data_IF_768979326748
#
_entry.id   IF_768979326748
#
_cell.length_a   1.000
_cell.length_b   1.000
_cell.length_c   1.000
_cell.angle_alpha   90.00
_cell.angle_beta   90.00
_cell.angle_gamma   90.00
#
_symmetry.space_group_name_H-M   'P 1'
#
loop_
_entity.id
_entity.type
_entity.pdbx_description
1 polymer ?
#
# COMPACT_ATOMS: atom_id res chain seq x y z
N UNK A 1 -7.79 -9.15 -0.92
CA UNK A 1 -8.58 -7.81 -1.00
C UNK A 1 -7.54 -6.75 -1.56
N UNK A 2 -6.35 -7.28 -1.47
CA UNK A 2 -5.37 -6.54 -1.71
C UNK A 2 -5.39 -5.66 -3.44
N UNK A 3 -6.03 -6.13 -4.25
CA UNK A 3 -6.71 -5.93 -5.75
C UNK A 3 -7.52 -5.15 -5.52
N UNK A 4 -8.47 -5.09 -4.65
CA UNK A 4 -9.79 -4.58 -4.46
C UNK A 4 -9.46 -2.99 -4.10
N UNK A 5 -8.29 -2.96 -3.24
CA UNK A 5 -7.81 -1.11 -2.82
C UNK A 5 -7.01 -0.98 -3.07
N UNK A 6 -6.42 -1.69 -3.92
CA UNK A 6 -5.58 -0.75 -4.91
C UNK A 6 -6.27 -0.60 -6.07
N UNK A 7 -7.74 -0.89 -6.27
CA UNK A 7 -8.19 -0.76 -7.30
C UNK A 7 -9.15 0.64 -6.97
N UNK A 8 -9.09 0.66 -5.71
CA UNK A 8 -10.14 1.91 -5.16
C UNK A 8 -9.09 3.22 -5.19
N UNK A 9 -7.85 3.32 -4.99
CA UNK A 9 -6.59 4.36 -5.32
C UNK A 9 -6.24 4.99 -6.31
N UNK A 10 -6.51 3.81 -7.18
CA UNK A 10 -6.42 4.21 -8.94
C UNK A 10 -7.89 4.53 -9.30
N UNK A 11 -9.25 3.81 -8.97
CA UNK A 11 -10.70 4.71 -9.39
C UNK A 11 -10.17 6.07 -8.70
N UNK A 12 -10.10 6.56 -7.53
CA UNK A 12 -10.24 7.59 -6.70
C UNK A 12 -8.84 8.53 -7.46
N UNK A 13 -7.83 8.37 -7.59
CA UNK A 13 -6.86 8.75 -8.60
C UNK A 13 -7.45 9.33 -10.04
N UNK A 14 -7.62 8.34 -11.16
CA UNK A 14 -8.42 8.33 -12.05
C UNK A 14 -9.81 9.63 -12.15
N UNK A 15 -10.67 9.67 -10.93
CA UNK A 15 -11.56 10.54 -11.22
C UNK A 15 -11.22 12.01 -10.51
N UNK A 16 -9.95 12.22 -9.74
CA UNK A 16 -9.68 13.31 -9.99
C UNK A 16 -8.66 14.01 -10.49
N UNK A 17 -8.64 13.03 -11.64
CA UNK A 17 -8.05 13.89 -12.93
C UNK A 17 -8.96 14.57 -13.65
N UNK A 18 -9.87 13.58 -14.02
CA UNK A 18 -11.20 14.00 -14.76
C UNK A 18 -11.71 15.01 -13.75
N UNK A 19 -11.89 14.86 -12.67
CA UNK A 19 -12.77 16.30 -12.18
C UNK A 19 -11.74 17.57 -12.61
N UNK A 20 -10.61 17.92 -12.19
CA UNK A 20 -9.82 18.06 -12.29
C UNK A 20 -9.68 19.08 -13.90
N UNK A 21 -9.82 18.41 -14.93
CA UNK A 21 -9.37 18.89 -16.22
C UNK A 21 -10.75 18.90 -16.98
N UNK A 22 -11.60 18.61 -16.62
CA UNK A 22 -13.27 18.00 -17.48
C UNK A 22 -13.05 17.86 -18.46
N UNK A 23 -12.21 17.04 -19.06
CA UNK A 23 -11.75 16.97 -20.24
C UNK A 23 -12.74 15.48 -20.85
N UNK A 24 -13.31 15.44 -22.19
CA UNK A 24 -14.26 14.19 -23.05
C UNK A 24 -12.77 13.26 -23.49
N UNK A 25 -12.96 12.25 -23.23
CA UNK A 25 -11.37 11.35 -23.91
C UNK A 25 -12.14 10.31 -24.95
N UNK A 26 -11.04 10.30 -25.56
CA UNK A 26 -11.79 9.39 -27.24
C UNK A 26 -10.66 7.94 -26.71
N UNK A 27 -11.53 6.53 -26.65
CA UNK A 27 -11.41 5.47 -26.66
C UNK A 27 -11.72 4.63 -27.42
N UNK A 28 -11.46 3.05 -27.44
CA UNK A 28 -11.62 2.38 -28.83
C UNK A 28 -12.98 1.60 -28.36
N UNK A 29 -13.78 1.27 -29.47
CA UNK A 29 -15.27 1.07 -29.27
C UNK A 29 -15.13 -0.05 -28.17
N UNK A 30 -14.47 -0.84 -28.50
CA UNK A 30 -14.63 -2.53 -27.44
C UNK A 30 -14.27 -2.09 -26.23
N UNK A 31 -13.47 -1.14 -25.59
CA UNK A 31 -13.46 -0.58 -24.10
C UNK A 31 -14.89 -0.24 -23.80
N UNK A 32 -15.23 1.08 -24.29
CA UNK A 32 -16.43 1.19 -24.23
C UNK A 32 -17.61 0.75 -24.32
N UNK A 33 -17.95 -0.64 -25.08
CA UNK A 33 -18.96 -1.69 -24.93
C UNK A 33 -18.51 -2.37 -23.69
N UNK A 34 -16.96 -2.63 -23.22
CA UNK A 34 -16.57 -3.08 -21.69
C UNK A 34 -17.71 -2.28 -20.34
N UNK A 35 -17.07 -1.57 -20.80
CA UNK A 35 -17.66 0.15 -19.82
C UNK A 35 -19.36 -0.52 -19.50
N UNK A 36 -19.66 0.30 -21.23
CA UNK A 36 -21.87 0.00 -20.65
C UNK A 36 -21.94 -1.61 -20.25
N UNK A 37 -21.62 -2.31 -20.50
CA UNK A 37 -21.92 -3.77 -20.16
C UNK A 37 -21.44 -3.90 -18.31
N UNK A 38 -20.82 -3.43 -17.83
CA UNK A 38 -20.20 -2.83 -16.24
C UNK A 38 -21.28 -2.58 -15.67
N UNK A 39 -21.75 -1.32 -16.47
CA UNK A 39 -22.38 -0.28 -16.02
C UNK A 39 -23.99 -0.88 -16.10
N UNK A 40 -24.28 -1.59 -17.31
CA UNK A 40 -25.56 -2.18 -17.29
C UNK A 40 -25.62 -3.37 -16.44
N UNK A 41 -24.27 -4.29 -15.93
CA UNK A 41 -24.97 -5.48 -14.43
C UNK A 41 -24.51 -4.69 -13.53
N UNK A 42 -24.24 -3.33 -13.05
CA UNK A 42 -24.62 -2.87 -11.88
C UNK A 42 -25.96 -1.95 -11.78
N UNK A 43 -26.30 -1.42 -13.12
CA UNK A 43 -27.72 -0.88 -12.78
C UNK A 43 -28.64 -2.34 -12.41
N UNK A 44 -28.50 -3.90 -12.65
CA UNK A 44 -28.95 -4.57 -12.52
C UNK A 44 -28.90 -4.74 -11.16
N UNK A 45 -28.24 -4.86 -10.61
CA UNK A 45 -27.53 -5.28 -8.95
C UNK A 45 -28.40 -4.11 -8.16
N UNK A 46 -28.82 -3.03 -8.85
CA UNK A 46 -29.07 -1.75 -7.77
C UNK A 46 -30.33 -2.28 -8.07
N UNK A 47 -31.20 -2.19 -9.11
CA UNK A 47 -32.80 -2.32 -9.22
C UNK A 47 -33.30 -3.61 -8.44
N UNK A 48 -32.18 -4.42 -8.18
CA UNK A 48 -31.98 -5.69 -7.78
C UNK A 48 -32.57 -5.46 -5.88
N UNK A 49 -32.19 -4.42 -5.56
CA UNK A 49 -32.33 -3.97 -4.25
C UNK A 49 -31.62 -4.88 -3.00
N UNK A 50 -30.70 -5.64 -3.41
CA UNK A 50 -30.12 -6.21 -2.39
C UNK A 50 -28.97 -4.68 -1.64
N UNK A 51 -29.18 -5.68 0.02
CA UNK A 51 -28.16 -4.90 0.35
C UNK A 51 -27.16 -5.80 1.52
N UNK A 52 -26.36 -5.28 1.66
CA UNK A 52 -25.27 -6.17 2.99
C UNK A 52 -26.11 -6.35 4.17
N UNK A 53 -27.43 -6.76 4.15
CA UNK A 53 -27.89 -7.19 5.84
C UNK A 53 -27.43 -8.44 6.48
N UNK A 54 -27.19 -8.10 7.89
CA UNK A 54 -27.30 -9.22 8.96
C UNK A 54 -26.13 -10.22 8.20
N UNK A 55 -25.15 -9.96 7.95
CA UNK A 55 -23.53 -11.11 7.44
C UNK A 55 -23.08 -11.08 8.81
N UNK A 56 -24.22 -10.48 10.13
CA UNK A 56 -23.61 -11.58 11.44
C UNK A 56 -23.98 -12.75 11.25
N UNK A 57 -24.82 -13.93 10.64
CA UNK A 57 -24.56 -14.74 10.24
C UNK A 57 -23.27 -15.81 8.82
N UNK A 58 -22.77 -16.14 9.31
CA UNK A 58 -21.88 -17.26 8.48
C UNK A 58 -22.52 -17.52 7.03
N UNK A 59 -22.69 -16.28 5.86
CA UNK A 59 -23.36 -16.98 4.88
C UNK A 59 -21.48 -17.02 4.19
N UNK A 60 -21.42 -18.39 4.04
CA UNK A 60 -20.55 -18.69 3.23
C UNK A 60 -21.14 -19.29 2.14
N UNK A 61 -22.47 -18.68 1.51
CA UNK A 61 -23.02 -19.08 0.32
C UNK A 61 -22.60 -17.59 -0.10
N UNK A 62 -22.46 -17.56 -1.80
CA UNK A 62 -22.67 -16.01 -2.30
C UNK A 62 -24.07 -16.13 -2.57
N UNK A 63 -24.71 -14.95 -2.10
CA UNK A 63 -26.09 -14.50 -2.55
C UNK A 63 -26.06 -14.68 -4.29
N UNK A 64 -27.56 -14.64 -5.32
CA UNK A 64 -27.69 -14.68 -6.29
C UNK A 64 -27.24 -13.81 -6.90
N UNK A 65 -27.66 -12.53 -6.56
CA UNK A 65 -27.28 -10.96 -6.63
C UNK A 65 -25.74 -10.98 -7.19
N UNK A 66 -25.22 -10.98 -6.59
CA UNK A 66 -23.78 -11.37 -6.48
C UNK A 66 -23.06 -11.97 -7.62
N UNK A 67 -23.64 -13.41 -7.39
CA UNK A 67 -23.22 -14.45 -8.51
C UNK A 67 -23.53 -13.86 -10.08
N UNK A 68 -24.96 -13.50 -9.98
CA UNK A 68 -25.20 -12.75 -11.27
C UNK A 68 -24.30 -12.01 -11.78
N UNK A 69 -23.96 -10.41 -11.38
CA UNK A 69 -23.53 -9.38 -11.42
C UNK A 69 -21.78 -9.66 -11.09
N UNK A 70 -21.56 -10.60 -10.62
CA UNK A 70 -20.07 -11.10 -11.23
C UNK A 70 -19.75 -12.21 -12.54
N UNK A 71 -20.65 -13.20 -12.45
CA UNK A 71 -20.76 -13.54 -13.72
C UNK A 71 -21.09 -12.93 -15.00
N UNK A 72 -21.50 -12.00 -14.85
CA UNK A 72 -21.99 -10.76 -16.18
C UNK A 72 -20.70 -10.02 -16.19
N UNK A 73 -20.00 -9.58 -15.16
CA UNK A 73 -18.83 -8.75 -15.37
C UNK A 73 -17.78 -9.56 -15.59
N UNK A 74 -17.93 -11.19 -15.37
CA UNK A 74 -16.58 -11.67 -15.63
C UNK A 74 -16.74 -11.61 -17.75
N UNK A 75 -17.89 -12.57 -18.13
CA UNK A 75 -18.05 -12.61 -18.89
C UNK A 75 -18.04 -11.49 -20.37
N UNK A 76 -18.40 -10.06 -19.72
CA UNK A 76 -18.13 -9.24 -20.70
C UNK A 76 -17.05 -9.28 -20.42
N UNK A 77 -15.50 -9.21 -19.75
CA UNK A 77 -13.92 -9.18 -19.98
C UNK A 77 -14.00 -10.26 -20.57
N UNK A 78 -14.07 -11.42 -21.10
CA UNK A 78 -13.29 -12.11 -21.67
C UNK A 78 -14.44 -12.42 -22.83
N UNK A 79 -15.12 -11.31 -23.37
CA UNK A 79 -15.74 -10.83 -24.44
C UNK A 79 -14.96 -10.19 -25.21
N UNK A 80 -14.49 -9.04 -24.00
CA UNK A 80 -13.64 -7.69 -24.25
C UNK A 80 -12.17 -8.65 -24.87
N UNK A 81 -12.25 -9.21 -24.36
CA UNK A 81 -10.42 -10.19 -24.25
C UNK A 81 -10.53 -10.88 -25.86
N UNK A 82 -11.86 -11.36 -26.23
CA UNK A 82 -12.05 -12.11 -27.18
C UNK A 82 -11.98 -11.35 -28.08
N UNK A 83 -12.84 -10.62 -28.39
CA UNK A 83 -13.07 -9.34 -29.09
C UNK A 83 -11.19 -8.49 -29.99
N UNK A 84 -10.52 -8.49 -28.83
CA UNK A 84 -9.13 -7.51 -28.84
C UNK A 84 -8.16 -8.79 -29.24
N UNK A 85 -8.06 -9.75 -29.09
CA UNK A 85 -7.03 -10.85 -29.26
C UNK A 85 -6.16 -10.95 -30.12
N UNK A 86 -6.36 -10.28 -31.12
CA UNK A 86 -5.63 -10.32 -32.47
C UNK A 86 -5.09 -8.84 -32.61
N UNK A 87 -6.11 -7.63 -33.06
CA UNK A 87 -6.70 -6.36 -33.34
C UNK A 87 -7.95 -5.63 -32.59
N UNK A 88 -7.14 -4.22 -32.45
CA UNK A 88 -8.71 -3.42 -32.37
C UNK A 88 -9.17 -3.16 -34.05
N UNK A 89 -10.70 -2.87 -33.85
CA UNK A 89 -11.24 -2.22 -34.90
C UNK A 89 -10.94 -1.16 -35.69
N UNK A 90 -9.85 -0.45 -34.84
CA UNK A 90 -9.56 1.38 -35.15
C UNK A 90 -10.64 2.61 -34.74
N UNK A 91 -11.71 1.96 -34.40
CA UNK A 91 -13.18 2.69 -34.88
C UNK A 91 -13.33 2.86 -32.97
N UNK A 92 -13.22 4.43 -32.99
CA UNK A 92 -13.01 4.96 -31.49
C UNK A 92 -14.61 5.56 -31.19
N UNK A 93 -15.03 5.74 -29.85
CA UNK A 93 -15.87 6.46 -29.35
C UNK A 93 -15.60 7.70 -28.26
N UNK A 94 -16.06 8.87 -28.15
CA UNK A 94 -15.64 9.88 -27.35
C UNK A 94 -16.98 9.61 -25.90
N UNK A 95 -15.98 9.39 -24.99
CA UNK A 95 -16.97 9.60 -23.47
C UNK A 95 -16.78 11.07 -22.86
N UNK A 96 -17.90 11.69 -22.85
CA UNK A 96 -18.20 13.26 -21.99
C UNK A 96 -17.35 13.05 -20.57
N UNK A 97 -16.61 14.14 -20.05
CA UNK A 97 -16.28 14.56 -18.80
C UNK A 97 -17.41 13.70 -17.97
N UNK A 98 -18.49 14.49 -17.84
CA UNK A 98 -19.68 14.09 -16.79
C UNK A 98 -20.42 13.20 -16.91
N UNK A 99 -20.16 11.96 -18.02
CA UNK A 99 -20.56 10.64 -18.01
C UNK A 99 -19.42 9.65 -17.06
N UNK A 100 -17.78 9.98 -17.38
CA UNK A 100 -17.12 9.33 -16.79
C UNK A 100 -17.49 9.94 -15.39
N UNK A 101 -17.33 11.24 -14.95
CA UNK A 101 -17.41 11.33 -13.09
C UNK A 101 -18.60 10.46 -12.83
N UNK A 102 -19.62 10.65 -13.25
CA UNK A 102 -20.76 9.81 -13.00
C UNK A 102 -20.57 7.77 -12.55
N UNK A 103 -19.93 7.92 -14.07
CA UNK A 103 -19.61 5.93 -14.26
C UNK A 103 -18.22 5.46 -12.66
N UNK A 104 -17.26 6.47 -12.50
CA UNK A 104 -16.40 6.30 -11.82
C UNK A 104 -16.81 6.56 -10.54
N UNK A 105 -17.61 7.43 -9.95
CA UNK A 105 -17.92 7.31 -8.69
C UNK A 105 -19.07 6.36 -8.50
N UNK A 106 -19.75 5.95 -9.47
CA UNK A 106 -20.35 4.68 -8.98
C UNK A 106 -19.51 3.53 -8.82
N UNK A 107 -18.65 3.05 -9.76
CA UNK A 107 -17.64 2.21 -9.50
C UNK A 107 -17.03 2.39 -7.77
N UNK A 108 -16.59 3.57 -7.91
CA UNK A 108 -15.83 3.49 -6.52
C UNK A 108 -16.73 3.20 -5.49
N UNK A 109 -18.06 3.42 -4.98
CA UNK A 109 -19.01 3.16 -4.37
C UNK A 109 -19.36 1.82 -4.48
N UNK A 110 -19.27 1.00 -5.27
CA UNK A 110 -19.53 -0.35 -5.31
C UNK A 110 -18.45 -0.95 -4.78
N UNK A 111 -17.29 -0.61 -4.86
CA UNK A 111 -15.79 -1.21 -4.48
C UNK A 111 -15.58 -0.84 -2.93
N UNK A 112 -16.34 0.25 -2.58
CA UNK A 112 -16.26 0.16 -0.98
C UNK A 112 -17.03 -0.22 -0.59
N UNK A 113 -18.55 -0.96 -1.01
CA UNK A 113 -19.27 -1.81 -0.53
C UNK A 113 -18.75 -3.31 -0.21
N UNK A 114 -18.28 -3.52 -1.59
CA UNK A 114 -17.48 -4.93 -1.45
C UNK A 114 -16.21 -4.80 -0.66
N UNK A 115 -15.48 -3.52 -0.08
CA UNK A 115 -14.64 -3.80 0.71
C UNK A 115 -15.08 -3.85 2.29
N UNK A 116 -16.27 -3.38 2.52
CA UNK A 116 -17.15 -3.51 3.85
C UNK A 116 -17.56 -4.67 4.20
N UNK A 117 -17.94 -5.17 3.13
CA UNK A 117 -18.50 -6.54 3.08
C UNK A 117 -17.39 -7.63 3.34
N UNK A 118 -16.13 -7.24 2.94
CA UNK A 118 -14.85 -8.14 3.23
C UNK A 118 -14.49 -7.66 4.48
N UNK A 119 -14.84 -6.94 5.51
CA UNK A 119 -14.10 -6.81 6.77
C UNK A 119 -15.48 -7.33 7.56
N UNK A 120 -16.88 -7.35 7.22
CA UNK A 120 -17.78 -7.96 7.46
C UNK A 120 -17.97 -9.25 8.09
N UNK A 121 -17.38 -10.13 6.64
CA UNK A 121 -17.05 -11.10 6.50
C UNK A 121 -15.92 -12.35 7.20
N UNK A 122 -15.01 -11.12 7.63
CA UNK A 122 -13.43 -11.36 8.41
C UNK A 122 -12.83 -12.34 7.96
N UNK A 123 -11.84 -12.37 8.70
CA UNK A 123 -10.94 -13.27 8.32
C UNK A 123 -10.88 -14.89 9.32
N UNK A 124 -10.80 -15.66 8.83
CA UNK A 124 -10.95 -16.69 9.64
C UNK A 124 -9.47 -17.62 10.37
N UNK A 125 -9.00 -18.27 11.27
CA UNK A 125 -7.74 -18.74 11.10
C UNK A 125 -7.42 -18.88 12.85
N UNK A 126 -6.37 -19.83 13.19
CA UNK A 126 -5.72 -20.07 14.11
C UNK A 126 -6.07 -18.73 15.17
N UNK A 127 -6.89 -18.44 16.40
CA UNK A 127 -6.88 -17.62 16.85
C UNK A 127 -7.60 -16.01 16.56
N UNK A 128 -8.09 -16.34 15.45
CA UNK A 128 -9.00 -15.33 14.62
C UNK A 128 -9.91 -15.70 14.42
N UNK A 129 -11.32 -15.44 14.83
CA UNK A 129 -12.73 -15.68 14.17
C UNK A 129 -13.73 -14.58 13.96
N UNK A 130 -12.67 -13.90 13.36
CA UNK A 130 -13.08 -12.53 11.82
C UNK A 130 -13.50 -11.47 12.93
N UNK A 131 -13.59 -11.20 14.17
CA UNK A 131 -13.91 -9.61 14.95
C UNK A 131 -12.46 -8.71 15.34
N UNK A 132 -11.47 -9.04 14.50
CA UNK A 132 -10.13 -8.44 14.77
C UNK A 132 -10.37 -7.05 14.09
N UNK A 133 -11.47 -6.77 12.92
CA UNK A 133 -11.61 -5.85 12.50
C UNK A 133 -10.01 -5.43 11.26
N UNK A 134 -9.51 -6.31 11.21
CA UNK A 134 -8.77 -6.52 9.82
C UNK A 134 -9.25 -7.07 8.27
N UNK A 135 -9.11 -6.16 7.38
CA UNK A 135 -9.76 -7.30 6.27
C UNK A 135 -8.87 -8.26 5.71
N UNK A 136 -10.10 -9.27 5.18
CA UNK A 136 -9.61 -10.46 4.99
C UNK A 136 -8.35 -10.22 3.48
N UNK A 137 -7.23 -11.20 3.32
CA UNK A 137 -6.50 -10.46 2.21
C UNK A 137 -6.59 -11.79 1.20
N UNK A 138 -7.50 -12.80 1.50
CA UNK A 138 -7.38 -13.75 -0.21
C UNK A 138 -8.98 -14.47 0.92
N UNK A 139 -9.61 -14.71 -0.46
CA UNK A 139 -10.95 -15.96 -0.17
C UNK A 139 -10.54 -16.72 -1.24
N UNK A 140 -11.45 -18.06 -0.88
CA UNK A 140 -11.46 -19.23 -1.67
C UNK A 140 -12.74 -18.88 -2.37
N UNK A 141 -13.12 -19.57 -3.47
CA UNK A 141 -14.58 -19.83 -3.99
C UNK A 141 -14.59 -21.07 -4.51
N UNK A 142 -16.26 -22.08 -3.88
CA UNK A 142 -15.95 -23.33 -4.05
C UNK A 142 -16.80 -23.03 -4.34
N UNK A 143 -16.94 -23.75 -6.21
CA UNK A 143 -18.60 -23.81 -6.70
C UNK A 143 -19.28 -24.66 -6.24
N UNK A 144 -20.62 -24.62 -5.94
CA UNK A 144 -21.64 -25.51 -4.87
C UNK A 144 -23.21 -25.89 -5.70
N UNK A 145 -22.94 -25.07 -6.89
CA UNK A 145 -23.92 -25.67 -8.02
C UNK A 145 -23.31 -25.74 -9.27
N UNK A 146 -23.81 -26.68 -10.44
CA UNK A 146 -23.26 -26.16 -12.01
C UNK A 146 -24.28 -26.88 -13.04
N UNK A 147 -24.07 -26.42 -13.88
CA UNK A 147 -25.04 -27.04 -15.38
C UNK A 147 -24.05 -27.58 -16.16
N UNK A 148 -24.37 -28.77 -16.72
CA UNK A 148 -23.65 -29.61 -17.52
C UNK A 148 -23.64 -28.78 -19.05
N UNK A 149 -22.39 -28.61 -19.52
CA UNK A 149 -22.59 -28.16 -20.93
C UNK A 149 -22.94 -28.73 -22.39
N UNK A 150 -22.73 -30.42 -22.05
CA UNK A 150 -22.78 -31.18 -22.85
C UNK A 150 -21.27 -31.29 -24.01
N UNK A 151 -20.51 -30.53 -23.46
CA UNK A 151 -19.05 -30.78 -24.43
C UNK A 151 -18.28 -31.36 -23.22
N UNK A 152 -17.02 -31.86 -23.51
CA UNK A 152 -16.01 -32.01 -22.93
C UNK A 152 -14.79 -31.80 -23.67
N UNK A 153 -13.95 -31.52 -22.68
CA UNK A 153 -12.45 -31.19 -22.71
C UNK A 153 -11.45 -31.98 -23.39
N UNK A 154 -10.11 -31.97 -24.07
CA UNK A 154 -9.48 -33.21 -24.46
C UNK A 154 -9.35 -34.26 -23.88
N UNK A 155 -9.34 -34.35 -22.15
CA UNK A 155 -9.13 -35.63 -21.97
C UNK A 155 -10.49 -36.18 -21.57
N UNK A 156 -11.29 -35.76 -22.05
CA UNK A 156 -13.20 -36.59 -21.40
C UNK A 156 -13.60 -35.84 -20.65
N UNK A 157 -13.36 -35.27 -19.79
CA UNK A 157 -13.70 -34.68 -18.63
C UNK A 157 -15.30 -33.58 -19.27
N UNK A 158 -16.17 -33.62 -18.30
CA UNK A 158 -17.69 -32.69 -18.86
C UNK A 158 -16.82 -31.55 -18.16
N UNK A 159 -17.53 -30.78 -19.35
CA UNK A 159 -17.57 -29.17 -19.19
C UNK A 159 -19.09 -28.54 -18.17
N UNK A 160 -18.86 -27.76 -17.21
CA UNK A 160 -19.54 -27.29 -16.74
C UNK A 160 -19.81 -25.66 -16.46
N UNK A 161 -20.89 -24.92 -16.37
CA UNK A 161 -21.42 -23.80 -15.96
C UNK A 161 -21.55 -23.64 -14.61
N UNK A 162 -20.97 -22.98 -13.44
CA UNK A 162 -21.17 -22.46 -12.31
C UNK A 162 -22.65 -22.08 -12.56
N UNK A 163 -23.12 -22.07 -11.23
CA UNK A 163 -24.27 -21.21 -11.12
C UNK A 163 -24.48 -20.96 -9.84
N UNK A 164 -23.69 -21.48 -8.73
CA UNK A 164 -23.65 -20.98 -7.10
C UNK A 164 -22.81 -21.39 -7.05
N UNK A 165 -22.17 -20.48 -6.01
CA UNK A 165 -20.63 -20.80 -4.93
C UNK A 165 -20.95 -20.20 -3.83
N UNK A 166 -19.66 -20.89 -2.76
CA UNK A 166 -19.76 -20.40 -1.63
C UNK A 166 -18.21 -19.61 -1.36
N UNK A 167 -18.01 -18.77 -0.24
CA UNK A 167 -16.63 -17.92 0.27
C UNK A 167 -16.22 -18.98 0.82
N UNK A 168 -14.68 -19.47 1.08
CA UNK A 168 -14.27 -20.34 2.46
C UNK A 168 -13.04 -18.16 2.71
N UNK A 169 -13.09 -18.89 4.16
CA UNK A 169 -11.98 -17.71 4.59
C UNK A 169 -10.54 -18.08 5.25
N UNK A 170 -9.07 -17.21 4.97
CA UNK A 170 -7.92 -17.56 5.39
C UNK A 170 -7.49 -16.97 6.46
N UNK A 171 -6.70 -16.97 7.08
CA UNK A 171 -6.06 -16.68 8.07
C UNK A 171 -5.62 -15.20 7.81
N UNK A 172 -5.72 -14.44 8.72
CA UNK A 172 -4.79 -12.76 8.39
C UNK A 172 -3.22 -13.12 7.42
N UNK A 173 -3.32 -12.40 6.74
CA UNK A 173 -2.00 -11.90 5.93
C UNK A 173 -1.48 -10.32 6.07
N UNK A 174 -0.35 -9.93 6.30
CA UNK A 174 0.15 -8.45 6.72
C UNK A 174 -0.25 -7.70 5.28
N UNK A 175 -0.73 -7.91 4.04
CA UNK A 175 -0.58 -7.41 3.05
C UNK A 175 -2.45 -6.71 2.74
N UNK A 176 -3.05 -7.33 3.59
CA UNK A 176 -4.84 -6.81 3.71
C UNK A 176 -4.71 -5.68 4.51
N UNK A 177 -4.14 -5.60 5.70
CA UNK A 177 -4.33 -4.53 6.88
C UNK A 177 -3.03 -2.93 6.32
N UNK A 178 -1.81 -3.79 5.15
CA UNK A 178 -1.24 -2.91 4.61
C UNK A 178 -1.84 -1.79 3.46
N UNK A 179 -2.51 -3.03 2.56
CA UNK A 179 -3.12 -1.94 2.07
C UNK A 179 -5.06 -1.49 2.39
N UNK A 180 -5.40 -1.92 3.37
CA UNK A 180 -6.56 -0.84 4.14
C UNK A 180 -6.02 0.45 4.56
N UNK A 181 -4.71 0.27 5.10
CA UNK A 181 -4.08 1.24 5.72
C UNK A 181 -3.42 2.56 4.57
N UNK A 182 -3.10 1.80 3.03
CA UNK A 182 -3.05 2.61 1.88
C UNK A 182 -4.55 3.51 1.60
N UNK A 183 -5.68 3.09 1.80
CA UNK A 183 -6.74 3.84 1.62
C UNK A 183 -7.31 4.54 2.88
N UNK A 184 -7.13 4.45 4.12
CA UNK A 184 -7.30 5.33 5.44
C UNK A 184 -6.93 7.15 4.74
N UNK A 185 -8.22 7.66 5.33
CA UNK A 185 -8.47 8.94 4.89
C UNK A 185 -7.50 9.67 6.32
N UNK A 186 -7.60 9.33 7.53
CA UNK A 186 -7.62 10.36 8.10
C UNK A 186 -5.95 9.40 9.09
N UNK A 187 -5.12 10.15 9.95
CA UNK A 187 -4.02 9.76 10.87
C UNK A 187 -4.96 8.38 12.00
N UNK A 188 -6.06 9.09 12.14
CA UNK A 188 -6.80 8.00 13.54
C UNK A 188 -7.02 6.58 12.90
N UNK A 189 -7.83 6.47 11.58
CA UNK A 189 -8.26 5.28 10.97
C UNK A 189 -6.91 4.44 10.64
N UNK A 190 -5.80 5.00 10.16
CA UNK A 190 -4.62 4.27 10.29
C UNK A 190 -4.16 4.08 11.57
N UNK A 191 -4.38 4.77 12.52
CA UNK A 191 -3.59 4.02 13.76
C UNK A 191 -4.81 2.86 14.54
N UNK A 192 -6.29 3.14 14.48
CA UNK A 192 -6.89 2.03 14.27
C UNK A 192 -6.34 0.67 14.41
N UNK A 193 -6.34 0.85 12.59
CA UNK A 193 -5.64 -0.50 12.05
C UNK A 193 -4.31 -0.92 12.71
N UNK A 194 -3.53 0.11 13.17
CA UNK A 194 -2.12 -0.35 13.45
C UNK A 194 -2.21 -1.37 14.76
N UNK A 195 -3.25 -0.31 16.05
CA UNK A 195 -3.50 -1.43 16.93
C UNK A 195 -4.10 -2.56 16.15
N UNK A 196 -5.11 -2.65 15.91
CA UNK A 196 -5.74 -4.71 15.69
C UNK A 196 -4.37 -4.88 15.02
N UNK A 197 -3.84 -4.14 14.32
CA UNK A 197 -2.57 -5.60 13.89
C UNK A 197 -1.73 -5.61 14.67
N UNK A 198 -1.09 -4.73 15.71
CA UNK A 198 -0.34 -5.21 16.92
C UNK A 198 -1.19 -6.07 18.03
N UNK A 199 -2.29 -6.14 18.29
CA UNK A 199 -3.01 -6.98 18.56
C UNK A 199 -3.28 -8.38 18.22
N UNK A 200 -3.18 -8.66 17.06
CA UNK A 200 -3.29 -9.74 16.16
C UNK A 200 -2.35 -10.61 16.23
N UNK A 201 -2.81 -11.89 15.50
CA UNK A 201 -1.69 -13.03 15.16
C UNK A 201 -0.91 -12.99 14.12
N UNK A 202 -1.14 -11.66 13.21
CA UNK A 202 0.80 -10.74 12.86
C UNK A 202 1.98 -10.49 13.46
N UNK A 203 1.26 -10.25 14.66
CA UNK A 203 2.63 -9.88 15.51
C UNK A 203 3.65 -11.14 16.17
N UNK A 204 4.46 -10.80 16.03
CA UNK A 204 5.72 -12.05 16.53
C UNK A 204 5.98 -10.97 17.66
N UNK A 205 5.55 -11.46 18.89
CA UNK A 205 5.60 -10.64 20.44
C UNK A 205 7.14 -10.89 20.82
N UNK A 206 8.06 -11.93 20.33
CA UNK A 206 9.52 -11.97 20.81
C UNK A 206 10.01 -11.12 20.09
N UNK A 207 10.07 -10.98 18.35
CA UNK A 207 11.22 -10.37 18.03
C UNK A 207 10.31 -8.93 18.08
N UNK A 208 9.25 -8.33 18.20
CA UNK A 208 8.99 -7.23 17.96
C UNK A 208 8.73 -6.81 16.41
N UNK A 209 8.01 -7.88 15.70
CA UNK A 209 8.09 -8.18 14.32
C UNK A 209 6.89 -8.37 13.38
N UNK A 210 6.48 -7.92 12.10
CA UNK A 210 5.31 -8.39 11.72
C UNK A 210 5.59 -9.63 11.03
N UNK A 211 4.75 -10.83 11.11
CA UNK A 211 4.61 -12.05 9.85
C UNK A 211 4.00 -11.68 8.95
N UNK A 212 4.41 -12.47 7.85
CA UNK A 212 4.02 -12.14 6.73
C UNK A 212 2.43 -12.76 6.22
N UNK A 213 1.98 -13.45 7.58
CA UNK A 213 0.52 -14.23 7.75
C UNK A 213 0.79 -14.76 9.20
N UNK A 214 -0.87 -14.78 9.97
CA UNK A 214 -1.29 -15.33 11.16
C UNK A 214 -0.92 -16.80 10.85
N UNK A 215 -0.76 -17.79 11.91
CA UNK A 215 -1.07 -19.30 11.59
C UNK A 215 -1.80 -19.61 10.71
N UNK A 216 -1.00 -20.81 9.65
CA UNK A 216 -1.69 -21.48 8.62
C UNK A 216 -2.03 -22.56 9.58
N UNK A 217 -1.97 -23.21 10.40
CA UNK A 217 -2.40 -24.48 11.46
C UNK A 217 -4.40 -24.27 11.01
N UNK A 218 -4.44 -26.12 10.53
CA UNK A 218 -6.11 -26.27 9.88
C UNK A 218 -6.12 -25.60 8.93
N UNK A 219 -5.41 -25.10 7.99
CA UNK A 219 -5.65 -24.75 6.56
C UNK A 219 -5.45 -25.74 5.30
N UNK A 220 -5.97 -25.68 4.50
CA UNK A 220 -5.91 -26.34 3.33
C UNK A 220 -4.56 -26.45 2.71
N UNK A 221 -4.34 -27.70 2.18
CA UNK A 221 -3.02 -27.75 1.26
C UNK A 221 -3.29 -27.22 0.22
N UNK A 222 -4.48 -27.12 -0.36
CA UNK A 222 -4.95 -26.64 -1.46
C UNK A 222 -4.87 -24.46 -1.79
N UNK A 223 -4.58 -24.11 -0.60
CA UNK A 223 -3.75 -22.82 -0.30
C UNK A 223 -2.63 -22.40 -1.22
N UNK A 224 -1.87 -23.72 -1.75
CA UNK A 224 -0.73 -24.03 -2.57
C UNK A 224 0.37 -24.18 -1.35
N UNK A 225 1.79 -24.07 -2.15
CA UNK A 225 2.83 -24.33 -1.34
C UNK A 225 3.68 -23.92 0.08
N UNK A 226 2.68 -22.51 0.22
CA UNK A 226 3.20 -22.26 1.38
C UNK A 226 3.00 -23.04 2.65
N UNK A 227 1.97 -23.67 2.78
CA UNK A 227 1.45 -25.46 3.32
C UNK A 227 2.80 -26.04 3.43
N UNK A 228 3.79 -26.11 2.66
CA UNK A 228 4.82 -26.90 2.46
C UNK A 228 5.99 -26.65 3.67
N UNK A 229 6.18 -25.42 3.42
CA UNK A 229 6.49 -25.10 4.56
C UNK A 229 6.35 -24.94 6.31
N UNK A 230 7.56 -25.45 6.98
CA UNK A 230 7.44 -25.00 8.99
C UNK A 230 6.78 -23.85 8.88
N UNK A 231 5.97 -23.39 10.04
CA UNK A 231 5.54 -22.11 10.34
C UNK A 231 6.94 -21.51 10.85
N UNK A 232 6.65 -20.54 10.77
CA UNK A 232 8.26 -18.86 11.12
C UNK A 232 9.34 -19.40 9.71
N UNK A 233 8.89 -20.23 8.57
CA UNK A 233 10.05 -20.43 7.54
C UNK A 233 9.44 -19.52 6.00
N UNK A 234 10.01 -18.86 5.11
CA UNK A 234 9.64 -18.35 4.02
C UNK A 234 8.15 -17.70 3.83
N UNK A 235 7.09 -18.48 2.96
CA UNK A 235 5.92 -17.75 3.04
C UNK A 235 4.81 -18.06 4.84
N UNK A 236 5.77 -19.04 5.12
CA UNK A 236 4.61 -19.19 6.06
C UNK A 236 5.18 -19.09 7.51
N UNK A 237 4.09 -18.06 8.07
CA UNK A 237 4.32 -16.93 8.89
C UNK A 237 5.84 -16.71 9.42
N UNK A 238 6.71 -16.37 8.76
CA UNK A 238 7.90 -15.85 8.83
C UNK A 238 7.37 -14.53 8.91
N UNK A 239 8.77 -13.18 9.42
CA UNK A 239 8.81 -12.36 9.30
C UNK A 239 9.55 -11.45 7.55
N UNK A 240 8.25 -11.98 6.81
CA UNK A 240 8.92 -11.46 5.06
C UNK A 240 9.30 -9.90 5.22
N UNK A 241 10.96 -9.63 5.37
CA UNK A 241 10.88 -8.06 5.70
C UNK A 241 10.33 -7.31 4.41
N UNK A 242 9.92 -7.68 2.92
CA UNK A 242 9.72 -7.06 2.01
C UNK A 242 8.03 -6.32 2.43
N UNK A 243 7.41 -7.31 3.03
CA UNK A 243 5.83 -7.22 3.40
C UNK A 243 5.89 -6.49 4.72
N UNK A 244 6.96 -6.52 5.67
CA UNK A 244 6.88 -5.58 7.05
C UNK A 244 7.17 -4.24 6.27
N UNK A 245 7.82 -4.34 5.84
CA UNK A 245 8.19 -2.72 5.01
C UNK A 245 7.57 -2.01 4.72
N UNK A 246 6.70 -2.85 3.98
CA UNK A 246 5.13 -1.72 3.39
C UNK A 246 4.60 -1.52 4.17
N UNK A 247 4.60 -2.39 5.38
CA UNK A 247 3.25 -1.95 6.40
C UNK A 247 3.92 -0.99 7.18
N UNK A 248 5.18 -0.70 7.26
CA UNK A 248 6.01 0.55 7.85
C UNK A 248 6.13 1.74 7.05
N UNK A 249 6.27 1.54 5.68
CA UNK A 249 5.99 2.52 5.06
C UNK A 249 4.80 3.26 5.10
N UNK A 250 3.57 2.77 5.31
CA UNK A 250 2.40 3.27 5.32
C UNK A 250 1.50 3.53 7.17
N UNK A 251 2.18 2.90 7.67
CA UNK A 251 3.11 4.22 9.01
C UNK A 251 3.14 5.57 8.93
N UNK A 252 4.48 5.96 8.07
CA UNK A 252 4.82 7.02 7.83
C UNK A 252 4.18 7.78 6.57
N UNK A 253 3.35 7.11 5.72
CA UNK A 253 2.34 7.50 4.54
C UNK A 253 0.90 8.26 5.66
N UNK A 254 0.69 7.40 6.24
CA UNK A 254 -0.15 8.08 7.31
C UNK A 254 -0.03 8.84 8.92
N UNK A 255 1.31 9.48 8.91
CA UNK A 255 1.71 10.11 9.41
C UNK A 255 2.00 10.29 11.25
N UNK A 256 1.72 8.62 11.33
CA UNK A 256 2.15 7.37 12.47
C UNK A 256 3.70 7.84 13.09
N UNK A 257 3.82 8.94 13.20
CA UNK A 257 5.89 9.17 13.07
C UNK A 257 6.31 8.30 14.47
N UNK A 258 4.97 8.88 15.32
CA UNK A 258 5.56 7.72 16.40
C UNK A 258 5.58 6.74 16.89
N UNK A 259 4.62 5.83 16.06
CA UNK A 259 4.55 4.27 16.35
C UNK A 259 5.73 3.79 15.09
N UNK A 260 5.49 4.63 14.12
CA UNK A 260 7.03 3.95 13.18
C UNK A 260 8.28 4.29 13.80
N UNK A 261 8.62 4.79 14.44
CA UNK A 261 10.01 5.12 15.08
C UNK A 261 10.01 4.14 16.61
N UNK A 262 9.05 3.70 16.77
CA UNK A 262 8.98 2.96 18.14
C UNK A 262 9.21 1.90 17.77
N UNK A 263 8.68 1.27 16.54
CA UNK A 263 8.78 -0.12 15.71
C UNK A 263 10.15 -0.22 15.13
N UNK A 264 10.71 1.05 14.69
CA UNK A 264 11.85 0.84 14.33
C UNK A 264 12.95 0.56 15.58
N UNK A 265 13.15 1.51 16.26
CA UNK A 265 14.08 1.68 17.46
C UNK A 265 13.70 0.03 18.32
N UNK A 266 12.47 -0.42 17.89
CA UNK A 266 12.15 -1.65 18.67
C UNK A 266 12.91 -3.45 18.22
N UNK A 267 13.38 -2.83 16.69
CA UNK A 267 14.06 -3.85 16.21
C UNK A 267 13.00 -4.38 14.85
N UNK A 268 12.09 -3.45 14.74
CA UNK A 268 10.79 -3.52 13.68
C UNK A 268 12.42 -3.63 12.43
N UNK A 269 13.08 -3.14 12.05
CA UNK A 269 13.57 -2.95 10.64
C UNK A 269 15.26 -3.26 10.98
N UNK A 270 16.11 -3.73 9.72
CA UNK A 270 17.10 -4.76 10.24
C UNK A 270 18.28 -3.85 10.81
N UNK A 271 18.17 -2.31 10.25
CA UNK A 271 19.71 -1.60 11.08
C UNK A 271 19.35 -1.72 12.74
N UNK A 272 18.26 -1.78 13.07
CA UNK A 272 17.92 -1.49 14.71
C UNK A 272 17.89 -2.88 15.16
N UNK A 273 17.76 -4.63 14.22
CA UNK A 273 17.96 -5.69 14.92
C UNK A 273 19.44 -5.77 16.22
N UNK A 274 19.43 -6.40 16.85
CA UNK A 274 20.75 -7.19 17.63
C UNK A 274 21.23 -7.70 16.50
N UNK A 275 22.44 -7.62 16.31
CA UNK A 275 23.43 -8.17 15.25
C UNK A 275 23.56 -9.60 15.64
N UNK A 276 23.93 -9.85 16.78
CA UNK A 276 23.89 -11.23 17.52
C UNK A 276 22.78 -12.39 17.24
N UNK A 277 21.35 -11.27 17.26
CA UNK A 277 19.83 -12.10 16.91
C UNK A 277 20.02 -12.02 15.39
N UNK A 278 20.48 -11.47 15.10
CA UNK A 278 19.91 -11.23 13.17
C UNK A 278 20.61 -12.32 12.31
N UNK A 279 22.01 -12.88 13.30
CA UNK A 279 22.66 -13.55 12.80
C UNK A 279 23.85 -13.18 11.41
N UNK A 280 23.99 -11.82 11.14
CA UNK A 280 24.10 -11.27 9.74
C UNK A 280 24.51 -9.64 10.27
N UNK A 281 25.37 -8.91 8.97
CA UNK A 281 25.58 -7.43 8.99
C UNK A 281 24.26 -6.78 8.94
N UNK A 282 23.99 -5.95 10.29
CA UNK A 282 23.13 -4.86 9.84
C UNK A 282 23.15 -4.14 8.67
N UNK A 283 24.25 -3.91 8.27
CA UNK A 283 24.12 -3.71 6.94
C UNK A 283 24.09 -4.55 5.71
N UNK A 284 23.47 -5.89 5.89
CA UNK A 284 22.76 -6.49 4.75
C UNK A 284 21.74 -6.47 5.11
N UNK A 285 20.67 -6.93 3.64
CA UNK A 285 19.30 -6.93 3.90
C UNK A 285 19.22 -8.47 3.61
N UNK A 286 17.89 -9.08 4.23
CA UNK A 286 17.54 -10.41 4.07
C UNK A 286 16.02 -10.26 3.51
N UNK A 287 15.54 -11.07 2.79
CA UNK A 287 14.20 -11.68 1.99
C UNK A 287 13.29 -11.58 3.14
N UNK A 288 13.91 -12.33 4.41
CA UNK A 288 12.74 -13.08 5.45
C UNK A 288 13.98 -13.31 6.80
N UNK A 289 13.02 -12.95 7.90
CA UNK A 289 13.45 -13.69 9.44
C UNK A 289 13.06 -14.46 9.73
N UNK A 290 13.71 -15.79 10.27
CA UNK A 290 12.76 -17.10 10.83
C UNK A 290 12.34 -16.14 11.95
N UNK A 291 10.78 -16.87 11.89
CA UNK A 291 9.75 -15.72 13.42
C UNK A 291 10.19 -16.90 14.92
N UNK A 292 9.35 -16.02 15.73
CA UNK A 292 9.31 -17.39 16.93
C UNK A 292 8.70 -18.09 16.27
N UNK A 293 7.70 -18.49 15.96
CA UNK A 293 6.61 -19.70 15.11
C UNK A 293 7.79 -20.80 14.83
N UNK A 294 9.42 -20.79 14.31
CA UNK A 294 9.85 -21.46 13.45
C UNK A 294 10.30 -22.67 14.76
N UNK A 295 10.34 -23.95 14.36
CA UNK A 295 10.31 -25.24 15.35
C UNK A 295 11.93 -24.98 16.03
N UNK A 296 12.81 -24.63 15.17
CA UNK A 296 14.33 -24.50 15.93
C UNK A 296 14.63 -23.62 16.78
N UNK A 297 14.21 -22.99 17.92
CA UNK A 297 14.77 -21.95 18.67
C UNK A 297 15.78 -21.52 18.49
N UNK A 298 16.95 -21.94 18.20
CA UNK A 298 18.07 -21.19 17.86
C UNK A 298 18.22 -20.11 16.32
N UNK A 299 17.28 -20.45 15.79
CA UNK A 299 17.45 -19.81 14.56
C UNK A 299 15.71 -18.10 14.17
N UNK A 300 15.27 -18.57 15.51
CA UNK A 300 14.44 -17.30 15.96
C UNK A 300 14.92 -15.89 15.85
N UNK A 301 14.65 -15.23 14.71
CA UNK A 301 15.60 -13.29 14.23
C UNK A 301 16.66 -13.67 13.43
N UNK A 302 16.98 -14.45 12.85
CA UNK A 302 18.03 -14.87 12.07
C UNK A 302 17.61 -14.52 10.33
N UNK A 303 18.02 -13.88 9.88
CA UNK A 303 18.13 -13.22 8.56
C UNK A 303 18.22 -14.33 7.14
N UNK A 304 17.46 -14.29 6.53
CA UNK A 304 18.13 -14.99 5.35
C UNK A 304 17.78 -14.71 4.25
N UNK A 305 18.07 -15.31 2.90
CA UNK A 305 18.06 -14.83 1.52
C UNK A 305 17.58 -15.98 0.97
N UNK A 306 15.85 -15.80 0.64
CA UNK A 306 15.31 -16.46 -0.26
C UNK A 306 15.47 -16.17 -1.97
N UNK A 307 15.37 -14.54 -2.15
CA UNK A 307 15.83 -14.61 -3.83
C UNK A 307 16.84 -12.42 -3.53
N UNK A 308 16.39 -12.25 -4.34
CA UNK A 308 17.09 -10.67 -4.10
C UNK A 308 15.42 -9.66 -3.49
N UNK A 309 15.36 -9.54 -2.66
CA UNK A 309 14.20 -8.66 -1.97
C UNK A 309 14.11 -7.50 -2.38
N UNK A 310 13.09 -6.89 -2.24
CA UNK A 310 11.99 -5.79 -2.87
C UNK A 310 12.47 -4.88 -1.06
N UNK A 311 12.69 -5.41 -0.12
CA UNK A 311 13.14 -4.45 0.99
C UNK A 311 13.73 -2.87 0.53
N UNK A 312 14.92 -3.71 -0.24
CA UNK A 312 15.53 -2.44 -0.58
C UNK A 312 15.10 -1.18 -1.02
N UNK A 313 14.02 -1.35 -1.60
CA UNK A 313 13.35 -0.54 -2.26
C UNK A 313 12.05 0.01 -1.47
N UNK A 314 11.58 -0.22 -0.58
CA UNK A 314 10.62 -0.46 0.37
C UNK A 314 11.65 0.60 1.77
N UNK A 315 12.61 0.21 2.29
CA UNK A 315 13.32 1.39 2.71
C UNK A 315 14.35 2.85 2.85
N UNK A 316 14.32 2.93 0.75
CA UNK A 316 14.35 3.59 0.29
C UNK A 316 13.51 4.92 0.03
N UNK A 317 12.46 4.03 0.11
CA UNK A 317 11.11 5.07 0.22
C UNK A 317 10.46 5.67 1.20
N UNK A 318 10.66 4.86 2.41
CA UNK A 318 11.01 5.41 3.99
C UNK A 318 11.59 6.07 3.94
N UNK A 319 12.82 6.29 3.55
CA UNK A 319 14.51 6.90 4.12
C UNK A 319 13.67 8.42 3.15
N UNK A 320 13.54 8.24 1.75
CA UNK A 320 12.84 9.76 1.24
C UNK A 320 11.82 10.31 2.15
N UNK A 321 10.87 9.70 2.46
CA UNK A 321 9.64 10.37 3.18
C UNK A 321 10.48 10.95 4.74
N UNK A 322 11.30 10.03 5.17
CA UNK A 322 12.06 10.56 6.69
C UNK A 322 12.71 11.96 5.90
N UNK A 323 13.28 12.32 5.66
CA UNK A 323 14.20 12.80 5.06
C UNK A 323 13.88 13.96 4.76
N UNK A 324 13.26 13.65 3.17
CA UNK A 324 12.53 14.79 2.45
C UNK A 324 11.14 15.42 2.57
N UNK A 325 10.17 14.25 3.20
CA UNK A 325 9.04 14.05 3.23
C UNK A 325 8.04 14.17 2.11
N UNK A 326 7.08 14.09 2.00
CA UNK A 326 6.03 13.73 0.70
C UNK A 326 5.76 15.00 -0.33
N UNK A 327 5.56 14.74 -0.95
CA UNK A 327 5.70 15.76 -2.32
C UNK A 327 6.49 17.29 -2.35
N UNK A 328 7.41 17.03 -2.18
CA UNK A 328 8.74 17.84 -2.30
C UNK A 328 8.40 19.38 -3.31
N UNK A 329 7.95 19.13 -4.31
CA UNK A 329 7.41 19.75 -5.29
C UNK A 329 6.07 19.78 -5.76
N UNK A 330 5.48 21.18 -5.52
CA UNK A 330 3.91 21.83 -5.71
C UNK A 330 3.35 22.54 -6.02
N UNK A 331 2.87 22.62 -7.12
CA UNK A 331 2.43 23.99 -7.66
C UNK A 331 0.89 24.97 -6.36
N UNK A 332 1.65 26.11 -6.05
CA UNK A 332 1.17 26.83 -5.83
C UNK A 332 -0.49 27.01 -5.83
N UNK A 333 -1.78 26.57 -5.64
CA UNK A 333 -3.22 26.58 -6.04
C UNK A 333 -3.64 28.35 -6.27
N UNK A 334 -2.79 28.98 -5.93
CA UNK A 334 -3.19 30.92 -6.01
C UNK A 334 -3.03 31.19 -7.57
N UNK A 335 -1.20 30.75 -7.39
CA UNK A 335 -0.26 31.46 -8.21
C UNK A 335 -0.16 30.60 -9.60
N UNK A 336 -0.18 29.34 -9.05
CA UNK A 336 0.17 27.89 -10.18
C UNK A 336 1.67 28.36 -10.57
N UNK A 337 2.59 28.69 -9.52
CA UNK A 337 3.56 29.07 -9.28
C UNK A 337 4.45 27.71 -8.74
N UNK A 338 5.76 27.36 -9.30
CA UNK A 338 6.51 26.11 -8.94
C UNK A 338 6.94 26.23 -7.19
N UNK A 339 6.56 25.55 -6.34
CA UNK A 339 7.33 25.60 -4.89
C UNK A 339 8.01 24.32 -4.78
N UNK A 340 8.95 24.52 -3.27
CA UNK A 340 9.09 23.69 -2.86
C UNK A 340 9.47 23.55 -1.53
N UNK A 341 9.40 22.83 -0.87
CA UNK A 341 9.36 22.65 0.96
C UNK A 341 10.42 21.14 0.92
N UNK A 342 10.47 21.03 1.97
CA UNK A 342 11.49 19.89 2.74
C UNK A 342 10.51 19.69 4.65
N UNK A 343 9.81 18.56 4.49
CA UNK A 343 8.62 18.54 5.63
C UNK A 343 9.32 16.90 5.52
N UNK A 344 10.60 16.90 6.20
CA UNK A 344 11.15 15.52 7.23
C UNK A 344 9.57 15.13 8.27
N UNK A 345 10.08 13.59 8.23
CA UNK A 345 9.37 13.11 9.80
C UNK A 345 10.79 12.16 10.22
N UNK A 346 11.44 13.27 11.17
CA UNK A 346 12.48 12.86 12.00
C UNK A 346 12.65 13.00 13.10
N UNK A 347 12.75 12.17 13.90
CA UNK A 347 12.83 12.19 15.45
C UNK A 347 14.33 13.20 16.03
N UNK A 348 14.20 13.99 17.35
CA UNK A 348 15.06 14.38 17.86
C UNK A 348 16.66 13.23 17.86
N UNK A 349 16.59 11.94 18.39
CA UNK A 349 17.60 11.00 18.59
C UNK A 349 18.91 11.10 17.55
N UNK A 350 17.99 11.21 15.96
CA UNK A 350 18.62 11.03 14.54
C UNK A 350 19.65 12.44 14.21
N UNK A 351 19.57 13.16 15.18
CA UNK A 351 20.79 14.63 15.37
C UNK A 351 21.78 14.01 15.82
N UNK A 352 22.87 15.01 15.35
CA UNK A 352 24.27 14.95 16.33
C UNK A 352 24.44 16.62 16.48
N UNK A 353 25.11 16.94 17.52
CA UNK A 353 26.10 18.33 17.36
C UNK A 353 26.59 18.47 16.18
N UNK A 354 26.51 19.27 15.60
CA UNK A 354 27.39 20.47 14.75
C UNK A 354 28.79 20.06 15.00
N UNK A 355 29.65 18.96 14.02
CA UNK A 355 30.93 19.29 13.87
C UNK A 355 32.04 20.58 14.37
N UNK A 356 32.06 20.76 15.63
CA UNK A 356 33.71 22.11 15.95
C UNK A 356 32.69 23.28 16.43
N UNK A 357 31.27 22.66 16.82
CA UNK A 357 30.67 24.36 17.50
C UNK A 357 29.89 23.02 19.28
N UNK A 358 29.44 24.04 19.89
CA UNK A 358 28.97 24.02 20.96
C UNK A 358 27.94 22.69 21.12
N UNK A 359 27.45 22.04 22.13
CA UNK A 359 26.50 21.27 21.93
C UNK A 359 24.84 21.46 21.56
N UNK A 360 24.78 22.71 21.34
CA UNK A 360 23.54 23.68 21.05
C UNK A 360 22.77 23.11 19.96
N UNK A 361 23.54 23.53 18.92
CA UNK A 361 23.00 23.20 17.23
C UNK A 361 23.28 21.91 17.05
N UNK A 362 21.98 20.82 16.69
CA UNK A 362 22.07 19.60 16.37
C UNK A 362 21.89 19.88 15.18
N UNK A 363 22.41 18.82 14.13
CA UNK A 363 21.81 18.77 12.85
C UNK A 363 22.37 17.33 12.31
N UNK A 364 21.61 17.42 11.28
CA UNK A 364 21.31 16.09 10.38
C UNK A 364 21.90 16.63 8.86
N UNK A 365 21.89 15.36 8.18
CA UNK A 365 22.95 15.98 7.01
C UNK A 365 22.43 14.87 5.78
N UNK A 366 22.04 14.98 4.35
CA UNK A 366 22.07 14.15 3.87
C UNK A 366 21.94 14.58 1.98
N UNK A 367 22.35 13.80 1.16
CA UNK A 367 22.34 14.29 -0.16
C UNK A 367 21.01 14.02 -1.22
N UNK A 368 20.97 15.36 -1.31
CA UNK A 368 19.50 15.63 -2.09
C UNK A 368 19.68 15.10 -3.96
N UNK A 369 18.86 14.32 -4.80
CA UNK A 369 19.52 13.68 -6.03
C UNK A 369 20.89 13.98 -6.06
N UNK A 370 21.68 12.99 -5.22
CA UNK A 370 22.91 12.44 -5.11
C UNK A 370 23.72 13.35 -5.66
N UNK A 371 23.59 15.21 -5.44
CA UNK A 371 24.90 16.04 -5.40
C UNK A 371 24.48 17.35 -4.78
N UNK A 372 23.13 17.44 -4.19
CA UNK A 372 22.94 18.95 -3.10
C UNK A 372 23.06 18.48 -1.85
N UNK A 373 24.70 18.58 -1.65
CA UNK A 373 24.51 18.91 0.09
C UNK A 373 23.19 19.14 1.29
N UNK A 374 22.16 18.67 1.65
CA UNK A 374 21.06 19.18 2.46
C UNK A 374 21.82 18.92 3.90
N UNK A 375 21.56 20.34 4.68
CA UNK A 375 22.04 20.62 6.14
C UNK A 375 20.51 20.98 6.88
N UNK A 376 19.53 20.13 7.83
CA UNK A 376 18.84 20.76 8.55
C UNK A 376 19.71 21.30 10.10
N UNK A 377 19.12 22.11 10.52
CA UNK A 377 19.85 22.78 11.70
C UNK A 377 18.38 22.74 12.51
N UNK A 378 18.32 22.03 13.90
CA UNK A 378 17.52 22.14 14.53
C UNK A 378 17.22 22.62 15.98
N UNK A 379 18.00 23.80 16.10
CA UNK A 379 18.37 24.52 17.38
C UNK A 379 17.18 24.43 18.22
N UNK A 380 15.91 24.22 18.23
CA UNK A 380 15.00 24.17 18.50
C UNK A 380 14.93 23.02 20.07
N UNK A 381 15.46 21.61 19.51
CA UNK A 381 15.89 20.47 20.01
C UNK A 381 14.30 19.75 19.77
N UNK A 382 13.69 19.96 18.63
CA UNK A 382 12.40 19.27 18.60
C UNK A 382 12.49 18.19 17.63
N UNK A 383 11.81 17.58 17.63
CA UNK A 383 11.00 16.16 16.74
C UNK A 383 10.41 17.05 15.97
N UNK A 384 11.14 17.04 14.09
CA UNK A 384 10.79 17.14 13.32
C UNK A 384 9.53 16.41 12.25
N UNK A 385 8.22 16.52 12.35
CA UNK A 385 7.20 15.75 11.96
C UNK A 385 6.44 16.10 11.23
N UNK A 386 6.60 16.34 10.01
CA UNK A 386 6.15 17.20 9.10
C UNK A 386 6.24 18.34 9.02
N UNK A 387 6.94 19.09 9.89
CA UNK A 387 7.02 20.47 9.93
C UNK A 387 8.29 20.70 9.00
N UNK A 388 7.86 22.21 8.66
CA UNK A 388 8.70 22.75 7.50
C UNK A 388 9.84 23.73 7.86
N UNK A 389 10.59 23.90 7.52
CA UNK A 389 11.73 24.81 7.89
C UNK A 389 11.26 26.42 8.01
N UNK A 390 11.77 27.08 8.80
CA UNK A 390 10.84 28.51 9.10
C UNK A 390 12.22 29.54 7.94
N UNK A 391 13.63 28.69 7.15
CA UNK A 391 14.39 29.43 6.71
C UNK A 391 15.30 28.59 5.95
N UNK A 392 15.43 29.15 4.78
CA UNK A 392 16.28 28.25 4.00
C UNK A 392 17.26 29.27 3.39
N UNK A 393 18.81 28.57 3.49
CA UNK A 393 19.95 29.20 2.37
C UNK A 393 20.60 28.47 1.73
N UNK A 394 20.70 28.86 0.49
CA UNK A 394 21.30 27.76 -1.10
C UNK A 394 22.28 28.81 -1.27
N UNK A 395 23.14 27.79 -1.25
CA UNK A 395 24.21 27.67 -1.88
C UNK A 395 24.52 27.19 -3.45
N UNK A 396 24.71 28.18 -4.03
CA UNK A 396 25.33 27.99 -5.48
C UNK A 396 26.74 27.23 -5.35
N UNK A 397 27.20 26.84 -6.93
CA UNK A 397 28.61 26.75 -6.97
C UNK A 397 29.38 27.90 -7.46
N UNK A 398 28.58 28.87 -7.81
CA UNK A 398 29.55 30.59 -8.26
C UNK A 398 29.37 30.82 -6.77
N UNK A 399 29.03 30.49 -5.72
CA UNK A 399 29.54 31.29 -4.75
C UNK A 399 28.46 32.00 -3.90
N UNK A 400 27.20 32.28 -4.77
CA UNK A 400 25.95 32.81 -5.09
C UNK A 400 24.86 32.57 -3.45
N UNK A 401 24.90 33.14 -2.96
CA UNK A 401 23.82 32.90 -1.48
C UNK A 401 22.69 33.45 -1.37
N UNK A 402 21.76 32.75 -1.51
CA UNK A 402 20.52 32.80 -1.99
C UNK A 402 19.64 32.89 0.09
N UNK A 403 19.16 33.78 0.85
CA UNK A 403 18.70 33.52 1.95
C UNK A 403 16.73 33.68 2.12
N UNK A 404 16.19 32.68 2.58
CA UNK A 404 15.18 32.64 2.10
C UNK A 404 13.92 32.53 3.35
N UNK A 405 13.51 33.32 3.73
CA UNK A 405 12.85 33.37 5.47
C UNK A 405 11.48 33.25 5.38
N UNK A 406 11.06 31.72 4.68
CA UNK A 406 9.58 31.15 4.42
C UNK A 406 9.55 30.12 4.20
N UNK A 407 8.72 29.11 5.04
CA UNK A 407 8.47 27.54 4.46
C UNK A 407 8.91 26.76 3.43
N UNK A 408 8.49 27.97 2.07
CA UNK A 408 9.08 26.62 0.65
C UNK A 408 9.78 27.92 0.01
N UNK A 409 10.53 27.11 -0.75
CA UNK A 409 11.21 28.01 -1.74
C UNK A 409 10.39 28.45 -3.10
N UNK A 410 11.01 29.15 -3.21
CA UNK A 410 10.08 30.06 -4.68
C UNK A 410 10.24 29.75 -5.91
N UNK A 411 9.52 30.00 -6.67
CA UNK A 411 9.76 28.91 -7.98
C UNK A 411 11.28 28.85 -9.03
N UNK A 412 11.80 29.68 -9.29
CA UNK A 412 13.20 30.09 -9.80
C UNK A 412 14.02 29.15 -8.95
N UNK A 413 14.09 29.11 -7.93
CA UNK A 413 14.79 27.80 -6.89
C UNK A 413 14.28 26.93 -6.67
N UNK A 414 13.53 26.95 -6.76
CA UNK A 414 12.50 25.28 -6.70
C UNK A 414 12.92 24.66 -8.26
N UNK A 415 12.83 25.32 -9.47
CA UNK A 415 13.49 25.15 -11.06
C UNK A 415 14.90 24.95 -10.95
N UNK A 416 15.58 25.28 -10.25
CA UNK A 416 16.88 25.46 -10.00
C UNK A 416 17.57 23.54 -8.90
N UNK A 417 17.21 23.75 -8.38
CA UNK A 417 17.11 22.61 -7.28
C UNK A 417 16.50 21.17 -7.94
N UNK A 418 15.30 21.31 -8.87
CA UNK A 418 14.37 20.46 -9.63
C UNK A 418 15.58 19.54 -10.69
N UNK A 419 16.17 20.88 -11.21
CA UNK A 419 17.22 20.44 -12.52
C UNK A 419 18.85 20.14 -12.36
N UNK A 420 18.63 20.43 -10.71
CA UNK A 420 20.24 20.33 -10.58
C UNK A 420 21.07 21.55 -11.07
N UNK A 421 20.78 22.46 -11.37
CA UNK A 421 21.43 23.54 -11.86
C UNK A 421 22.43 24.38 -10.95
N UNK A 422 23.38 23.83 -10.25
CA UNK A 422 24.68 24.81 -10.05
C UNK A 422 24.39 25.01 -8.43
N UNK A 423 23.29 24.09 -7.69
CA UNK A 423 23.31 24.20 -6.70
C UNK A 423 23.84 23.54 -5.64
N UNK A 424 24.81 23.95 -5.10
CA UNK A 424 25.69 23.29 -3.98
C UNK A 424 25.98 22.63 -2.72
N UNK A 425 24.59 23.37 -1.80
CA UNK A 425 23.97 22.99 -0.50
C UNK A 425 22.64 23.50 -0.28
N UNK A 426 21.74 22.98 0.79
CA UNK A 426 20.87 23.79 1.05
C UNK A 426 20.94 23.73 2.65
N UNK A 427 20.97 24.56 3.27
CA UNK A 427 20.66 24.65 4.93
C UNK A 427 19.84 24.71 4.91
N UNK A 428 18.47 24.23 5.64
CA UNK A 428 16.98 24.40 6.46
C UNK A 428 16.99 24.49 7.85
N UNK A 429 16.73 25.48 8.53
CA UNK A 429 16.82 26.34 9.73
C UNK A 429 15.11 25.34 10.43
N UNK A 430 14.94 25.35 11.40
CA UNK A 430 13.85 24.71 12.30
C UNK A 430 13.73 25.33 13.02
#
# INVERSE_FOLDING_TARGET
MPEPYELKVLLVYVLSVIERFERSIVIPVELGELMDKIDSALDELEESGYEDEDLNSLLLDVPQELFSYWDKVSTAREEYRSLVAFEFSNATQTIESSNLIQILTRWIKEVDTGLLRAIKIGSHGHGDDGTSGITPTYFSYNITNWTLTGETNKDGYELVNATAMSVGTFPLFLEGPMRMMKTSTTSDEARNIYQNVLESGLRDNKLKMYSISASLEGQSFDMGRMMAFSPGWLENQSIWTHMSYKYYLELLRNGLYIEFFNEMRGGGMLPFMDPDVYGRSPMECSSFIASSAFPDPSRHGQGFLARLSGSTAEFLSMWILMMIGPSPFFLEEKTGDLRMHLKPALPLWLFQPKAGNDDDDLTIGFLLFGSINVTYHNPKQLDLFGVAPERYVVMFSNQTKVIIEDSAMPADIAADIRRVKQVESIHAYF
#
